data_IF_838896099779
#
_entry.id   IF_838896099779
#
_cell.length_a   1.000
_cell.length_b   1.000
_cell.length_c   1.000
_cell.angle_alpha   90.00
_cell.angle_beta   90.00
_cell.angle_gamma   90.00
#
_symmetry.space_group_name_H-M   'P 1'
#
loop_
_entity.id
_entity.type
_entity.pdbx_description
1 polymer ?
#
# COMPACT_ATOMS: atom_id res chain seq x y z
N UNK A 1 -29.14 -9.43 -22.69
CA UNK A 1 -28.21 -10.48 -21.53
C UNK A 1 -27.54 -9.49 -21.12
N UNK A 2 -27.19 -10.22 -20.29
CA UNK A 2 -25.88 -9.51 -18.90
C UNK A 2 -24.50 -9.42 -19.82
N UNK A 3 -24.36 -8.31 -19.62
CA UNK A 3 -22.56 -8.23 -20.42
C UNK A 3 -21.44 -9.28 -19.33
N UNK A 4 -20.48 -9.84 -19.83
CA UNK A 4 -19.33 -10.73 -19.39
C UNK A 4 -19.20 -10.55 -18.25
N UNK A 5 -18.80 -9.15 -17.96
CA UNK A 5 -18.89 -8.35 -16.49
C UNK A 5 -19.59 -8.69 -15.44
N UNK A 6 -20.71 -7.92 -15.79
CA UNK A 6 -21.49 -8.57 -14.99
C UNK A 6 -22.24 -9.78 -14.75
N UNK A 7 -21.99 -10.79 -15.34
CA UNK A 7 -22.30 -12.56 -15.49
C UNK A 7 -21.24 -12.70 -14.30
N UNK A 8 -20.19 -12.40 -14.41
CA UNK A 8 -19.14 -12.55 -13.24
C UNK A 8 -19.57 -12.26 -11.78
N UNK A 9 -19.67 -10.61 -12.06
CA UNK A 9 -19.88 -9.90 -10.44
C UNK A 9 -21.31 -10.84 -9.98
N UNK A 10 -22.20 -11.19 -11.28
CA UNK A 10 -23.31 -11.91 -10.61
C UNK A 10 -23.45 -13.24 -9.48
N UNK A 11 -22.20 -14.20 -10.07
CA UNK A 11 -21.64 -15.54 -9.68
C UNK A 11 -20.71 -15.48 -8.60
N UNK A 12 -20.24 -14.21 -8.17
CA UNK A 12 -19.06 -13.61 -7.34
C UNK A 12 -20.19 -13.73 -6.28
N UNK A 13 -21.20 -12.85 -6.28
CA UNK A 13 -22.00 -12.66 -5.25
C UNK A 13 -22.79 -13.84 -4.51
N UNK A 14 -23.01 -15.02 -5.45
CA UNK A 14 -23.75 -16.32 -4.69
C UNK A 14 -22.55 -17.17 -4.48
N UNK A 15 -21.46 -17.13 -5.21
CA UNK A 15 -20.64 -17.69 -4.64
C UNK A 15 -20.05 -17.51 -3.13
N UNK A 16 -19.63 -16.34 -3.26
CA UNK A 16 -19.13 -15.63 -1.76
C UNK A 16 -19.96 -14.36 -1.13
N UNK A 17 -21.01 -14.85 -1.16
CA UNK A 17 -22.25 -14.28 0.17
C UNK A 17 -21.54 -13.73 1.74
N UNK A 18 -21.03 -15.08 1.96
CA UNK A 18 -20.42 -14.72 3.20
C UNK A 18 -18.95 -14.14 2.98
N UNK A 19 -18.68 -13.51 2.03
CA UNK A 19 -17.28 -12.70 2.07
C UNK A 19 -17.58 -11.07 1.51
N UNK A 20 -17.85 -10.16 2.60
CA UNK A 20 -18.51 -9.14 1.82
C UNK A 20 -16.98 -8.17 1.48
N UNK A 21 -16.28 -8.21 2.10
CA UNK A 21 -14.94 -7.27 1.78
C UNK A 21 -14.81 -7.47 0.26
N UNK A 22 -14.46 -8.91 -0.26
CA UNK A 22 -14.04 -9.05 -1.08
C UNK A 22 -15.02 -9.38 -2.37
N UNK A 23 -16.36 -8.91 -1.95
CA UNK A 23 -17.82 -8.94 -3.46
C UNK A 23 -17.49 -7.21 -3.07
N UNK A 24 -17.56 -6.48 -2.61
CA UNK A 24 -17.02 -5.06 -2.27
C UNK A 24 -15.97 -4.57 -3.19
N UNK A 25 -14.71 -4.99 -3.09
CA UNK A 25 -13.36 -5.25 -3.83
C UNK A 25 -14.01 -5.34 -5.07
N UNK A 26 -13.93 -6.20 -5.54
CA UNK A 26 -14.23 -6.98 -6.87
C UNK A 26 -15.02 -6.28 -7.56
N UNK A 27 -16.43 -5.85 -6.69
CA UNK A 27 -17.47 -5.11 -7.38
C UNK A 27 -17.19 -3.82 -7.82
N UNK A 28 -16.15 -3.07 -7.10
CA UNK A 28 -15.52 -1.46 -7.62
C UNK A 28 -14.15 -1.69 -8.31
N UNK A 29 -13.51 -3.07 -8.47
CA UNK A 29 -12.53 -2.87 -9.44
C UNK A 29 -12.94 -3.69 -11.13
N UNK A 30 -14.32 -4.34 -10.72
CA UNK A 30 -14.45 -4.79 -12.37
C UNK A 30 -15.29 -3.69 -12.51
N UNK A 31 -16.25 -2.96 -12.00
CA UNK A 31 -16.73 -1.81 -12.53
C UNK A 31 -15.86 -0.84 -13.06
N UNK A 32 -14.89 -0.26 -12.56
CA UNK A 32 -14.09 0.28 -13.10
C UNK A 32 -13.51 -0.29 -14.73
N UNK A 33 -12.87 -1.25 -15.18
CA UNK A 33 -12.73 -1.91 -15.59
C UNK A 33 -13.58 -2.39 -16.78
N UNK A 34 -14.31 -2.49 -17.02
CA UNK A 34 -16.04 -2.28 -17.76
C UNK A 34 -15.50 -1.83 -19.14
N UNK A 35 -15.09 -0.55 -19.46
CA UNK A 35 -14.57 -0.09 -20.71
C UNK A 35 -13.61 -1.05 -21.50
N UNK A 36 -12.44 -1.63 -20.76
CA UNK A 36 -11.54 -2.51 -21.15
C UNK A 36 -12.23 -3.80 -21.60
N UNK A 37 -12.85 -4.46 -20.74
CA UNK A 37 -13.46 -5.30 -21.10
C UNK A 37 -14.17 -5.44 -22.19
N UNK A 38 -15.24 -4.63 -22.17
CA UNK A 38 -16.42 -4.50 -23.36
C UNK A 38 -15.27 -4.49 -24.58
N UNK A 39 -14.38 -3.56 -24.99
CA UNK A 39 -13.24 -3.43 -26.26
C UNK A 39 -13.05 -4.95 -26.34
N UNK A 40 -12.42 -6.21 -25.38
CA UNK A 40 -11.93 -7.17 -25.84
C UNK A 40 -12.99 -8.85 -25.22
N UNK A 41 -14.30 -8.39 -25.00
CA UNK A 41 -15.32 -9.23 -24.52
C UNK A 41 -15.24 -10.82 -25.14
N UNK A 42 -15.28 -10.87 -26.48
CA UNK A 42 -15.27 -11.88 -27.06
C UNK A 42 -14.27 -13.09 -26.86
N UNK A 43 -13.19 -12.34 -26.50
CA UNK A 43 -11.79 -12.73 -26.43
C UNK A 43 -11.19 -13.11 -24.97
N UNK A 44 -12.13 -12.42 -24.36
CA UNK A 44 -11.96 -12.66 -22.60
C UNK A 44 -12.76 -13.31 -22.00
N UNK A 45 -13.81 -13.65 -22.32
CA UNK A 45 -15.02 -14.69 -22.40
C UNK A 45 -13.90 -15.83 -22.81
N UNK A 46 -14.02 -16.21 -24.06
CA UNK A 46 -13.36 -17.66 -24.70
C UNK A 46 -12.47 -18.04 -23.69
N UNK A 47 -11.67 -16.89 -22.97
CA UNK A 47 -10.28 -17.31 -21.76
C UNK A 47 -11.00 -17.55 -20.65
N UNK A 48 -11.96 -17.39 -20.38
CA UNK A 48 -12.43 -17.25 -18.72
C UNK A 48 -11.69 -16.32 -18.01
N UNK A 49 -11.45 -15.28 -18.54
CA UNK A 49 -10.09 -14.37 -17.86
C UNK A 49 -11.00 -13.98 -16.77
N UNK A 50 -11.89 -13.21 -16.91
CA UNK A 50 -12.23 -12.76 -15.67
C UNK A 50 -12.25 -13.80 -14.22
N UNK A 51 -13.13 -14.79 -14.70
CA UNK A 51 -13.32 -16.04 -13.44
C UNK A 51 -11.75 -16.08 -13.35
N UNK A 52 -11.21 -16.26 -13.94
CA UNK A 52 -9.66 -16.86 -13.31
C UNK A 52 -8.81 -15.39 -12.81
N UNK A 53 -9.31 -14.51 -13.19
CA UNK A 53 -8.68 -13.12 -12.58
C UNK A 53 -9.54 -12.71 -11.14
N UNK A 54 -10.58 -12.98 -10.79
CA UNK A 54 -11.03 -12.79 -9.30
C UNK A 54 -11.14 -14.38 -8.33
N UNK A 55 -10.77 -15.00 -8.68
CA UNK A 55 -10.70 -16.21 -8.20
C UNK A 55 -8.65 -16.65 -7.49
N UNK A 56 -8.72 -16.44 -6.34
CA UNK A 56 -7.09 -16.83 -6.04
C UNK A 56 -6.85 -18.18 -6.65
N UNK A 57 -5.83 -18.35 -7.33
CA UNK A 57 -4.56 -19.73 -7.59
C UNK A 57 -5.36 -20.76 -5.99
N UNK A 58 -4.64 -20.13 -4.87
CA UNK A 58 -4.30 -20.86 -3.81
C UNK A 58 -5.10 -20.03 -2.40
N UNK A 59 -5.66 -20.46 -1.40
CA UNK A 59 -5.91 -19.87 -0.24
C UNK A 59 -5.40 -21.12 0.38
N UNK A 60 -4.50 -21.05 1.23
CA UNK A 60 -3.94 -21.56 2.95
C UNK A 60 -4.30 -21.15 4.18
N UNK A 61 -4.72 -22.11 4.66
CA UNK A 61 -5.54 -21.95 6.11
C UNK A 61 -4.78 -22.76 6.71
N UNK A 62 -4.15 -22.48 8.48
CA UNK A 62 -3.55 -23.02 8.99
C UNK A 62 -4.00 -22.60 10.28
N UNK A 63 -3.68 -23.71 11.38
CA UNK A 63 -3.78 -23.54 13.34
C UNK A 63 -2.53 -23.27 13.25
N UNK A 64 -2.45 -22.35 14.14
CA UNK A 64 -1.19 -21.30 14.81
C UNK A 64 -1.32 -21.60 16.48
N UNK A 65 -0.74 -22.68 17.06
CA UNK A 65 -0.84 -23.22 18.26
C UNK A 65 0.77 -22.66 18.86
N UNK A 66 0.98 -21.62 19.81
CA UNK A 66 1.89 -21.60 20.58
C UNK A 66 1.28 -20.93 22.15
N UNK A 67 3.04 -20.74 22.59
CA UNK A 67 2.70 -21.29 24.33
C UNK A 67 2.65 -19.40 24.72
N UNK A 68 1.91 -18.71 25.76
CA UNK A 68 2.04 -17.16 26.28
C UNK A 68 3.12 -17.62 27.50
N UNK A 69 3.40 -16.44 27.89
CA UNK A 69 4.71 -16.46 29.04
C UNK A 69 3.91 -16.70 30.74
N UNK A 70 2.43 -16.84 30.34
CA UNK A 70 1.85 -17.46 31.83
C UNK A 70 2.26 -19.20 31.28
N UNK A 71 2.97 -19.84 30.43
CA UNK A 71 2.48 -21.37 30.11
C UNK A 71 1.16 -21.92 29.54
N UNK A 72 0.22 -20.99 29.11
CA UNK A 72 -0.74 -21.54 28.68
C UNK A 72 -1.11 -21.22 27.18
N UNK A 73 -1.25 -22.49 26.35
CA UNK A 73 -1.73 -22.51 25.00
C UNK A 73 -2.68 -21.68 24.54
N UNK A 74 -2.00 -21.18 23.30
CA UNK A 74 -2.95 -20.28 22.84
C UNK A 74 -2.96 -21.48 21.10
N UNK A 75 -4.53 -20.44 20.40
CA UNK A 75 -4.48 -21.06 19.39
C UNK A 75 -4.79 -19.78 18.26
N UNK A 76 -4.47 -19.31 17.60
CA UNK A 76 -4.63 -18.67 16.21
C UNK A 76 -4.65 -19.18 14.85
N UNK A 77 -5.66 -18.55 14.02
CA UNK A 77 -5.45 -19.09 12.72
C UNK A 77 -4.55 -18.23 11.71
N UNK A 78 -3.90 -18.86 11.06
CA UNK A 78 -2.83 -18.43 10.02
C UNK A 78 -3.48 -18.58 8.41
N UNK A 79 -2.90 -17.62 7.89
CA UNK A 79 -3.79 -17.39 6.04
C UNK A 79 -2.65 -17.34 5.30
N UNK A 80 -2.38 -17.53 4.15
CA UNK A 80 -1.95 -17.18 2.99
C UNK A 80 -2.89 -17.13 2.31
N UNK A 81 -3.04 -16.17 1.18
CA UNK A 81 -3.75 -15.98 -0.13
C UNK A 81 -2.85 -16.02 -1.40
N UNK A 82 -2.61 -16.95 -2.15
CA UNK A 82 -1.78 -16.22 -3.23
C UNK A 82 -2.45 -16.57 -4.63
N UNK A 83 -2.81 -15.01 -4.78
CA UNK A 83 -3.68 -14.22 -5.40
C UNK A 83 -3.77 -14.56 -6.97
N UNK A 84 -2.53 -13.97 -7.61
CA UNK A 84 -2.24 -14.77 -8.92
C UNK A 84 -0.42 -14.63 -9.37
N UNK A 85 -0.01 -15.16 -9.95
CA UNK A 85 1.48 -15.62 -10.16
C UNK A 85 1.44 -15.45 -11.48
N UNK A 86 0.59 -14.72 -12.76
CA UNK A 86 1.05 -14.63 -13.40
C UNK A 86 1.99 -13.50 -14.18
N UNK A 87 2.29 -12.61 -13.54
CA UNK A 87 3.31 -11.69 -13.59
C UNK A 87 4.69 -11.68 -13.03
N UNK A 88 4.94 -12.86 -11.86
CA UNK A 88 5.85 -12.95 -11.09
C UNK A 88 5.47 -13.62 -10.20
N UNK A 89 6.46 -14.01 -9.14
CA UNK A 89 5.79 -15.13 -7.49
C UNK A 89 4.50 -13.71 -6.56
N UNK A 90 4.41 -14.69 -6.05
CA UNK A 90 3.23 -13.90 -5.21
C UNK A 90 3.85 -12.84 -4.32
N UNK A 91 3.29 -12.04 -4.18
CA UNK A 91 3.84 -10.77 -3.49
C UNK A 91 2.91 -9.67 -2.77
N UNK A 92 3.17 -9.97 -1.23
CA UNK A 92 2.39 -9.02 -0.76
C UNK A 92 2.45 -9.37 1.10
N UNK A 93 2.51 -8.42 1.75
CA UNK A 93 2.27 -8.02 3.34
C UNK A 93 1.90 -9.27 3.82
N UNK A 94 1.95 -9.68 4.91
CA UNK A 94 1.65 -10.34 6.49
C UNK A 94 0.91 -9.74 7.30
N UNK A 95 -0.30 -9.36 7.76
CA UNK A 95 -0.97 -8.73 8.74
C UNK A 95 -1.36 -9.43 9.72
N UNK A 96 -0.76 -9.00 11.08
CA UNK A 96 -1.29 -9.42 12.08
C UNK A 96 -2.37 -8.50 13.36
N UNK A 97 -3.79 -8.80 13.22
CA UNK A 97 -4.38 -7.87 14.23
C UNK A 97 -5.25 -8.87 14.24
N UNK A 98 -6.35 -8.36 15.03
CA UNK A 98 -7.64 -9.84 15.63
C UNK A 98 -8.84 -9.29 14.34
N UNK A 99 -8.77 -8.52 13.44
CA UNK A 99 -9.56 -8.22 12.37
C UNK A 99 -9.41 -9.60 11.54
N UNK A 100 -8.53 -10.14 11.30
CA UNK A 100 -8.05 -10.99 10.04
C UNK A 100 -8.99 -12.46 10.19
N UNK A 101 -9.32 -12.14 8.86
CA UNK A 101 -10.05 -13.46 8.34
C UNK A 101 -9.58 -13.71 6.80
N UNK A 102 -10.25 -14.12 6.24
CA UNK A 102 -10.15 -15.01 4.85
C UNK A 102 -11.04 -13.75 3.97
N UNK A 103 -11.60 -13.51 3.90
CA UNK A 103 -12.47 -12.31 3.05
C UNK A 103 -11.58 -11.27 2.92
N UNK A 104 -11.04 -10.17 4.33
CA UNK A 104 -10.57 -9.28 4.41
C UNK A 104 -8.93 -9.89 3.66
N UNK A 105 -8.55 -10.58 3.65
CA UNK A 105 -7.16 -11.23 2.67
C UNK A 105 -7.54 -11.55 1.49
N UNK A 106 -8.43 -12.20 1.23
CA UNK A 106 -8.87 -12.14 -0.18
C UNK A 106 -8.66 -10.85 -0.75
N UNK A 107 -9.61 -10.11 -0.84
CA UNK A 107 -9.75 -8.80 -1.14
C UNK A 107 -8.35 -8.05 -0.90
N UNK A 108 -7.37 -8.10 0.27
CA UNK A 108 -6.23 -7.35 -0.13
C UNK A 108 -5.28 -7.79 -0.98
N UNK A 109 -5.08 -9.37 -1.29
CA UNK A 109 -5.02 -10.20 -2.00
C UNK A 109 -5.02 -10.03 -3.84
N UNK A 110 -6.38 -9.20 -3.99
CA UNK A 110 -6.85 -9.29 -5.23
C UNK A 110 -6.80 -7.59 -5.18
N UNK A 111 -6.63 -6.90 -4.51
CA UNK A 111 -5.65 -5.08 -4.74
C UNK A 111 -4.60 -5.18 -4.89
N UNK A 112 -3.75 -6.45 -4.33
CA UNK A 112 -2.24 -6.15 -4.39
C UNK A 112 -2.01 -6.70 -5.89
N UNK A 113 -2.81 -7.46 -6.80
CA UNK A 113 -2.46 -7.82 -8.11
C UNK A 113 -1.94 -6.60 -8.98
N UNK A 114 -2.95 -5.57 -8.92
CA UNK A 114 -2.94 -4.32 -9.25
C UNK A 114 -2.11 -3.44 -9.12
N UNK A 115 -1.48 -3.14 -7.93
CA UNK A 115 -0.82 -2.38 -7.13
C UNK A 115 0.39 -2.98 -7.77
N UNK A 116 1.12 -3.96 -7.63
CA UNK A 116 2.32 -4.95 -7.93
C UNK A 116 2.31 -4.75 -9.21
N UNK A 117 1.53 -5.13 -10.38
CA UNK A 117 1.36 -4.98 -11.80
C UNK A 117 1.80 -3.41 -12.09
N UNK A 118 1.26 -2.53 -11.08
CA UNK A 118 1.89 -0.88 -11.89
C UNK A 118 3.20 -0.55 -11.51
N UNK A 119 4.04 -1.50 -10.70
CA UNK A 119 5.15 -1.08 -10.77
C UNK A 119 6.40 -1.41 -11.96
N UNK A 120 5.88 -2.71 -12.70
CA UNK A 120 6.46 -3.03 -14.03
C UNK A 120 7.49 -4.13 -13.82
N UNK A 121 7.52 -4.76 -12.40
CA UNK A 121 8.43 -5.41 -11.47
C UNK A 121 8.22 -6.95 -11.90
N UNK A 122 8.64 -7.83 -11.84
CA UNK A 122 7.97 -9.49 -12.14
C UNK A 122 7.48 -9.71 -10.97
N UNK A 123 6.40 -9.14 -10.05
CA UNK A 123 6.30 -9.64 -8.97
C UNK A 123 4.18 -9.53 -9.03
N UNK A 124 3.93 -11.05 -8.79
CA UNK A 124 2.51 -11.07 -8.85
C UNK A 124 1.62 -10.83 -7.49
N UNK A 125 0.29 -11.55 -7.08
CA UNK A 125 -0.33 -10.82 -6.05
C UNK A 125 -0.73 -11.67 -5.00
N UNK A 126 -0.37 -11.56 -3.64
CA UNK A 126 -0.74 -12.10 -2.55
C UNK A 126 -0.83 -11.65 -1.15
N UNK A 127 -1.64 -12.32 -0.25
CA UNK A 127 -1.71 -11.58 0.96
C UNK A 127 -1.84 -12.33 1.91
N UNK A 128 -1.32 -12.15 3.44
CA UNK A 128 -1.64 -13.23 4.72
C UNK A 128 -1.81 -12.76 5.77
N UNK A 129 -1.73 -13.60 7.09
CA UNK A 129 -2.06 -12.93 8.37
C UNK A 129 -2.52 -14.04 9.20
N UNK A 130 -2.50 -13.17 10.24
CA UNK A 130 -3.32 -14.02 11.85
C UNK A 130 -4.29 -13.06 12.41
N UNK A 131 -5.02 -13.81 12.69
CA UNK A 131 -6.09 -13.15 14.10
C UNK A 131 -5.55 -12.71 15.31
N UNK A 132 -4.20 -12.69 15.50
CA UNK A 132 -3.22 -12.74 16.45
C UNK A 132 -3.09 -11.35 16.43
N UNK A 133 -2.95 -10.65 18.11
CA UNK A 133 -2.66 -9.35 18.02
C UNK A 133 -2.10 -9.07 18.99
N UNK A 134 -0.61 -8.71 18.49
CA UNK A 134 0.68 -8.22 19.12
C UNK A 134 0.82 -7.54 19.73
N UNK A 135 -0.19 -6.68 19.84
CA UNK A 135 -0.32 -5.23 20.56
C UNK A 135 -0.23 -6.46 22.19
N UNK A 136 0.64 -5.31 23.27
CA UNK A 136 0.70 -6.04 24.89
C UNK A 136 1.80 -7.37 25.20
N UNK A 137 1.88 -8.03 24.08
CA UNK A 137 2.72 -9.01 23.56
C UNK A 137 4.24 -8.59 24.15
N UNK A 138 4.30 -9.32 24.72
CA UNK A 138 6.12 -9.93 25.15
C UNK A 138 6.90 -9.80 23.78
N UNK A 139 8.27 -9.42 23.50
CA UNK A 139 8.97 -10.17 22.76
C UNK A 139 9.20 -11.59 22.19
N UNK A 140 9.49 -12.15 23.78
CA UNK A 140 9.21 -13.66 23.40
C UNK A 140 7.92 -14.30 22.86
N UNK A 141 6.76 -14.08 23.17
CA UNK A 141 5.33 -14.25 22.84
C UNK A 141 5.12 -14.16 21.41
N UNK A 142 5.75 -13.16 20.84
CA UNK A 142 5.81 -12.52 19.29
C UNK A 142 6.68 -13.67 18.63
N UNK A 143 7.64 -13.74 19.27
CA UNK A 143 8.83 -14.64 18.82
C UNK A 143 8.24 -16.21 18.77
N UNK A 144 7.43 -16.77 19.58
CA UNK A 144 7.18 -17.52 19.42
C UNK A 144 5.72 -17.59 18.59
N UNK A 145 4.87 -16.99 18.38
CA UNK A 145 4.01 -17.17 17.54
C UNK A 145 4.16 -16.85 15.72
N UNK A 146 5.40 -16.33 16.03
CA UNK A 146 5.85 -16.06 14.64
C UNK A 146 6.80 -17.39 14.15
N UNK A 147 7.41 -18.09 15.03
CA UNK A 147 8.24 -19.72 14.96
C UNK A 147 6.60 -20.13 14.62
N UNK A 148 5.75 -20.53 14.96
CA UNK A 148 4.76 -21.34 15.11
C UNK A 148 4.18 -21.25 13.99
N UNK A 149 3.53 -19.38 13.16
CA UNK A 149 3.43 -19.35 12.16
C UNK A 149 4.05 -19.88 10.65
N UNK A 150 5.41 -19.82 10.84
CA UNK A 150 6.32 -20.14 9.69
C UNK A 150 6.01 -21.19 10.01
N UNK A 151 6.48 -21.97 10.53
CA UNK A 151 6.67 -23.45 10.91
C UNK A 151 5.52 -23.97 9.75
N UNK A 152 3.99 -23.63 9.88
CA UNK A 152 2.81 -24.39 8.76
C UNK A 152 3.81 -23.09 7.36
N UNK A 153 3.57 -22.06 7.35
CA UNK A 153 3.79 -21.42 5.99
C UNK A 153 4.83 -21.28 5.39
N UNK A 154 6.32 -22.11 5.80
CA UNK A 154 7.30 -21.89 5.07
C UNK A 154 7.32 -23.12 3.82
N UNK A 155 6.39 -24.67 3.71
CA UNK A 155 6.17 -24.99 2.45
C UNK A 155 5.68 -24.36 1.07
N UNK A 156 5.37 -23.44 1.42
CA UNK A 156 4.56 -22.53 0.69
C UNK A 156 5.22 -21.19 0.04
N UNK A 157 6.04 -20.85 0.52
CA UNK A 157 7.09 -19.49 0.24
C UNK A 157 8.58 -20.28 0.12
N UNK A 158 8.70 -19.09 -1.13
CA UNK A 158 10.37 -19.43 -1.74
C UNK A 158 10.50 -18.19 -2.43
N UNK A 159 12.16 -17.85 -2.21
CA UNK A 159 12.71 -16.02 -3.26
C UNK A 159 11.70 -16.44 -4.64
N UNK A 160 11.40 -17.38 -5.22
CA UNK A 160 10.89 -17.61 -6.65
C UNK A 160 9.29 -17.52 -6.92
N UNK A 161 8.75 -18.23 -5.17
CA UNK A 161 7.63 -18.70 -5.61
C UNK A 161 6.70 -17.48 -5.09
N UNK A 162 6.82 -17.06 -3.45
CA UNK A 162 5.61 -16.22 -2.53
C UNK A 162 6.66 -15.98 -1.73
N UNK A 163 6.72 -14.31 -2.22
CA UNK A 163 7.48 -13.75 -0.96
C UNK A 163 7.12 -12.53 -0.06
N UNK A 164 6.56 -12.70 1.08
CA UNK A 164 5.66 -11.96 2.17
C UNK A 164 6.67 -11.06 2.32
N UNK A 165 5.98 -9.99 2.84
CA UNK A 165 6.33 -8.80 3.32
C UNK A 165 5.70 -8.24 4.97
N UNK A 166 6.16 -7.40 5.70
CA UNK A 166 5.03 -6.60 6.20
C UNK A 166 4.11 -6.28 6.48
N UNK A 167 3.54 -5.76 7.18
CA UNK A 167 1.72 -5.08 7.01
C UNK A 167 1.38 -4.48 8.76
N UNK A 168 0.31 -4.28 8.23
CA UNK A 168 -0.19 -3.75 9.85
C UNK A 168 0.59 -5.41 11.07
N UNK A 169 0.87 -4.87 12.11
CA UNK A 169 0.88 -5.89 13.14
C UNK A 169 2.42 -6.41 12.65
N UNK A 170 3.43 -6.26 11.42
CA UNK A 170 4.51 -6.85 11.19
C UNK A 170 5.66 -6.34 11.11
N UNK A 171 6.76 -5.77 11.72
CA UNK A 171 7.69 -4.66 11.33
C UNK A 171 8.63 -5.25 11.31
N UNK A 172 10.13 -4.78 11.14
CA UNK A 172 11.09 -5.76 11.40
C UNK A 172 11.21 -6.46 12.29
N UNK A 173 11.11 -6.43 13.34
CA UNK A 173 11.17 -7.71 14.42
C UNK A 173 10.75 -9.12 14.24
N UNK A 174 8.76 -8.40 13.60
CA UNK A 174 8.05 -9.70 13.15
C UNK A 174 8.87 -10.58 11.81
N UNK A 175 9.23 -9.63 11.01
CA UNK A 175 9.80 -10.01 9.94
C UNK A 175 11.44 -11.00 10.53
N UNK A 176 12.21 -10.33 11.37
CA UNK A 176 13.58 -10.33 11.82
C UNK A 176 13.21 -12.27 12.15
N UNK A 177 12.13 -12.47 13.04
CA UNK A 177 11.54 -13.75 13.90
C UNK A 177 10.95 -14.54 12.93
N UNK A 178 9.90 -14.33 12.04
CA UNK A 178 10.17 -15.21 10.68
C UNK A 178 11.51 -16.05 9.54
N UNK A 179 12.00 -15.21 9.56
CA UNK A 179 12.92 -15.38 8.65
C UNK A 179 14.08 -16.14 9.33
N UNK A 180 14.11 -15.80 10.75
CA UNK A 180 15.02 -16.82 11.56
C UNK A 180 14.57 -18.29 11.44
N UNK A 181 13.48 -18.20 11.95
CA UNK A 181 12.68 -19.34 11.43
C UNK A 181 12.80 -20.25 10.34
N UNK A 182 12.02 -19.91 9.35
CA UNK A 182 12.67 -20.27 7.87
C UNK A 182 14.50 -20.67 7.62
N UNK A 183 14.86 -19.99 7.75
CA UNK A 183 16.09 -20.42 7.82
C UNK A 183 16.60 -21.48 8.74
N UNK A 184 16.21 -21.36 9.94
CA UNK A 184 16.04 -23.09 10.84
C UNK A 184 15.43 -23.55 10.37
N UNK A 185 14.10 -24.08 9.52
CA UNK A 185 13.73 -25.16 9.22
C UNK A 185 14.18 -25.67 7.84
N UNK A 186 15.05 -24.67 7.04
CA UNK A 186 15.44 -25.27 5.10
C UNK A 186 16.72 -25.06 5.22
N UNK A 187 17.35 -24.35 6.23
CA UNK A 187 18.84 -24.55 5.97
C UNK A 187 19.26 -23.92 5.11
N UNK A 188 18.36 -22.81 4.46
CA UNK A 188 18.53 -22.03 3.59
C UNK A 188 18.66 -20.30 3.98
N UNK A 189 20.06 -19.56 3.14
CA UNK A 189 19.92 -18.57 3.25
C UNK A 189 19.47 -17.77 1.68
N UNK A 190 18.07 -17.05 1.85
CA UNK A 190 17.39 -17.11 0.38
C UNK A 190 16.94 -15.70 0.71
N UNK A 191 16.55 -15.39 -0.52
CA UNK A 191 15.77 -13.38 -0.71
C UNK A 191 13.89 -13.88 -0.57
N UNK A 192 14.02 -14.76 0.73
CA UNK A 192 12.56 -14.88 1.09
C UNK A 192 12.24 -13.83 2.37
N UNK A 193 10.94 -13.09 2.53
CA UNK A 193 10.85 -12.31 2.72
C UNK A 193 11.06 -10.64 2.36
N UNK A 194 10.97 -10.16 2.64
CA UNK A 194 11.24 -8.36 2.34
C UNK A 194 10.91 -7.99 3.93
N UNK A 195 11.51 -6.31 3.76
CA UNK A 195 11.64 -5.75 4.87
C UNK A 195 12.78 -6.04 5.58
N UNK A 196 13.50 -7.16 5.43
CA UNK A 196 15.20 -7.24 6.23
C UNK A 196 15.73 -6.10 6.74
N UNK A 197 16.68 -6.61 7.94
CA UNK A 197 17.19 -5.58 8.06
C UNK A 197 18.65 -5.32 7.35
N UNK A 198 19.67 -4.64 7.25
CA UNK A 198 20.29 -4.37 6.39
C UNK A 198 21.32 -5.53 6.77
N UNK A 199 21.82 -5.64 7.57
CA UNK A 199 22.60 -6.83 7.84
C UNK A 199 22.62 -8.39 7.60
N UNK A 200 21.49 -8.90 6.93
CA UNK A 200 20.81 -9.64 6.83
C UNK A 200 19.95 -9.36 5.34
N UNK A 201 20.54 -8.77 4.17
CA UNK A 201 19.50 -8.86 3.62
C UNK A 201 18.43 -7.56 2.85
N UNK A 202 18.26 -6.99 3.45
CA UNK A 202 17.39 -5.90 4.00
C UNK A 202 17.98 -4.56 2.58
N UNK A 203 17.13 -3.86 1.97
CA UNK A 203 17.22 -2.42 1.05
C UNK A 203 17.40 -1.24 2.04
N UNK A 204 18.52 -0.53 1.73
CA UNK A 204 18.41 1.02 1.79
C UNK A 204 17.12 1.56 1.08
N UNK A 205 16.89 2.84 1.44
CA UNK A 205 15.54 3.36 0.94
C UNK A 205 14.24 3.09 1.24
N UNK A 206 14.12 1.84 1.57
CA UNK A 206 13.13 0.88 1.95
C UNK A 206 12.15 1.72 3.22
N UNK A 207 12.56 1.98 4.23
CA UNK A 207 11.67 3.13 5.01
C UNK A 207 11.55 4.09 4.44
N UNK A 208 11.86 4.76 3.51
CA UNK A 208 11.46 5.94 3.11
C UNK A 208 10.49 5.78 1.12
N UNK A 209 10.67 4.49 1.10
CA UNK A 209 9.80 4.51 -0.30
C UNK A 209 8.41 4.71 -0.82
N UNK A 210 7.80 4.55 0.45
CA UNK A 210 6.27 4.89 0.20
C UNK A 210 6.23 6.54 0.35
N UNK A 211 6.82 7.05 1.01
CA UNK A 211 6.82 8.62 1.11
C UNK A 211 7.37 9.39 0.25
N UNK A 212 8.52 8.50 -0.24
CA UNK A 212 9.35 9.39 -0.93
C UNK A 212 8.78 9.37 -2.45
N UNK A 213 8.33 8.13 -2.71
CA UNK A 213 7.35 7.61 -3.95
C UNK A 213 5.90 8.18 -4.48
N UNK A 214 5.16 8.79 -3.14
CA UNK A 214 4.00 9.74 -3.37
C UNK A 214 4.18 10.88 -3.56
N UNK A 215 5.43 11.27 -3.24
CA UNK A 215 6.29 12.61 -3.80
C UNK A 215 6.90 12.47 -5.57
N UNK A 216 7.22 11.40 -5.69
CA UNK A 216 7.54 11.22 -7.07
C UNK A 216 6.31 10.97 -7.65
N UNK A 217 5.31 10.64 -7.56
CA UNK A 217 4.06 10.55 -8.32
C UNK A 217 3.68 11.39 -8.33
N UNK A 218 3.09 12.62 -7.27
CA UNK A 218 2.43 13.55 -7.46
C UNK A 218 3.36 14.57 -8.29
N UNK A 219 4.34 14.78 -8.08
CA UNK A 219 5.49 15.60 -9.14
C UNK A 219 4.97 15.67 -10.57
N UNK A 220 4.90 13.67 -10.97
CA UNK A 220 4.67 13.86 -12.53
C UNK A 220 3.34 14.19 -12.61
N UNK A 221 2.26 13.85 -11.84
CA UNK A 221 1.18 14.75 -11.95
C UNK A 221 0.98 15.66 -12.09
N UNK A 222 1.38 16.63 -11.08
CA UNK A 222 1.53 17.95 -11.13
C UNK A 222 2.10 18.37 -12.41
N UNK A 223 3.08 17.82 -12.96
CA UNK A 223 4.35 18.51 -14.12
C UNK A 223 3.26 18.31 -15.19
N UNK A 224 2.50 17.10 -15.62
CA UNK A 224 1.76 16.46 -16.66
C UNK A 224 0.66 17.63 -16.45
N UNK A 225 -0.04 18.34 -15.77
CA UNK A 225 -0.83 19.39 -15.68
C UNK A 225 -0.39 20.25 -15.44
N UNK A 226 1.32 21.09 -16.16
CA UNK A 226 1.26 22.46 -16.15
C UNK A 226 1.37 22.77 -14.95
N UNK A 227 1.85 22.42 -13.71
CA UNK A 227 1.68 22.50 -12.17
C UNK A 227 2.90 22.51 -11.66
N UNK A 228 3.44 22.73 -10.62
CA UNK A 228 5.01 22.31 -10.17
C UNK A 228 4.69 22.30 -8.29
N UNK A 229 5.48 21.64 -7.68
CA UNK A 229 5.03 21.35 -6.40
C UNK A 229 6.39 22.55 -6.11
N UNK A 230 7.26 22.78 -6.13
CA UNK A 230 8.20 24.01 -5.50
C UNK A 230 7.41 25.75 -4.88
N UNK A 231 7.86 26.12 -4.04
CA UNK A 231 6.69 26.91 -3.68
C UNK A 231 5.23 26.34 -3.22
N UNK A 232 4.99 25.71 -2.98
CA UNK A 232 3.35 25.21 -2.27
C UNK A 232 3.41 24.90 -1.13
N UNK A 233 2.21 25.09 -0.62
CA UNK A 233 1.96 24.99 0.79
C UNK A 233 1.53 23.27 0.89
N UNK A 234 1.89 22.80 1.49
CA UNK A 234 1.27 21.25 2.13
C UNK A 234 1.06 20.77 3.17
N UNK A 235 -0.06 19.93 3.56
CA UNK A 235 -0.30 19.15 4.43
C UNK A 235 -0.27 17.62 4.65
N UNK A 236 0.04 17.65 5.44
CA UNK A 236 0.47 15.81 5.78
C UNK A 236 -0.09 15.75 6.93
N UNK A 237 -0.92 14.47 6.91
CA UNK A 237 -1.61 13.78 7.96
C UNK A 237 -0.68 12.76 8.30
N UNK A 238 -0.69 12.07 9.83
CA UNK A 238 -0.23 11.27 10.10
C UNK A 238 1.26 11.94 10.92
N UNK A 239 2.42 11.03 11.18
CA UNK A 239 3.57 11.52 11.59
C UNK A 239 4.47 9.93 11.82
N UNK A 240 3.91 8.82 11.11
CA UNK A 240 4.29 7.51 10.96
C UNK A 240 5.31 8.01 9.92
N UNK A 241 6.64 6.28 9.55
CA UNK A 241 6.82 6.54 8.26
C UNK A 241 6.59 7.31 6.53
N UNK A 242 5.45 7.22 6.67
CA UNK A 242 4.93 7.48 5.24
C UNK A 242 4.86 9.10 5.51
N UNK A 243 4.11 9.77 6.17
CA UNK A 243 4.02 11.07 6.90
C UNK A 243 5.65 11.36 6.64
N UNK A 244 6.43 11.00 7.75
CA UNK A 244 8.03 11.82 7.92
C UNK A 244 8.61 12.03 6.83
N UNK A 245 8.52 10.57 5.61
CA UNK A 245 9.51 10.61 4.50
C UNK A 245 8.56 11.48 3.25
N UNK A 246 7.38 11.53 3.25
CA UNK A 246 6.79 12.53 2.91
C UNK A 246 6.93 13.98 2.96
N UNK A 247 7.04 14.45 3.98
CA UNK A 247 7.82 15.62 4.38
C UNK A 247 9.12 16.21 4.19
N UNK A 248 10.19 14.91 4.35
CA UNK A 248 11.27 15.29 4.45
C UNK A 248 11.38 15.22 2.51
N UNK A 249 10.98 14.25 1.44
CA UNK A 249 10.94 14.82 -0.17
C UNK A 249 10.04 15.72 -0.96
N UNK A 250 9.16 16.12 -0.16
CA UNK A 250 8.46 17.23 -0.82
C UNK A 250 9.03 18.26 -0.26
N UNK A 251 9.48 18.56 1.13
CA UNK A 251 10.49 20.09 1.21
C UNK A 251 11.70 19.76 0.20
N UNK A 252 12.24 18.38 0.25
CA UNK A 252 13.41 18.86 -1.14
C UNK A 252 12.98 18.98 -2.21
N UNK A 253 11.80 18.77 -2.71
CA UNK A 253 11.23 19.56 -3.39
C UNK A 253 10.69 20.64 -3.69
N UNK A 254 11.07 21.82 -2.84
CA UNK A 254 11.16 22.78 -2.67
C UNK A 254 9.08 23.56 -2.15
N UNK A 255 8.58 22.76 -1.49
CA UNK A 255 7.08 22.99 -1.21
C UNK A 255 7.88 23.57 0.54
N UNK A 256 6.35 24.04 1.07
CA UNK A 256 6.60 24.41 2.40
C UNK A 256 5.22 23.52 3.22
N UNK A 257 6.31 22.73 4.03
CA UNK A 257 4.65 21.19 5.08
C UNK A 257 4.70 22.25 5.80
N UNK A 258 3.60 22.48 6.36
CA UNK A 258 2.83 23.33 7.60
C UNK A 258 2.38 22.89 8.40
N UNK A 259 1.59 21.59 8.53
CA UNK A 259 0.81 20.61 9.15
C UNK A 259 0.96 19.20 9.20
N UNK A 260 1.41 18.45 10.28
CA UNK A 260 1.63 16.98 10.71
C UNK A 260 0.45 17.00 11.98
N UNK A 261 -0.42 15.69 11.82
CA UNK A 261 -1.11 14.84 12.56
C UNK A 261 -0.75 13.46 13.02
N UNK A 262 -1.18 13.43 14.30
CA UNK A 262 -1.06 12.09 14.75
C UNK A 262 -2.82 11.59 15.01
N UNK A 263 -2.77 10.48 15.96
CA UNK A 263 -4.92 10.16 16.01
C UNK A 263 -5.21 10.74 17.33
N UNK A 264 -4.49 11.77 17.63
CA UNK A 264 -4.99 12.81 18.96
C UNK A 264 -5.44 14.11 18.09
N UNK A 265 -4.27 14.53 17.54
CA UNK A 265 -4.66 15.43 17.19
C UNK A 265 -3.47 16.28 15.90
N UNK A 266 -3.75 17.79 15.65
CA UNK A 266 -2.31 18.31 14.94
C UNK A 266 -1.80 19.33 14.70
N UNK A 267 -0.73 19.02 14.43
CA UNK A 267 0.41 20.68 14.74
C UNK A 267 -0.19 21.80 13.50
N UNK A 268 0.39 23.08 13.48
CA UNK A 268 0.21 23.89 12.33
C UNK A 268 1.51 24.72 13.06
N UNK A 269 2.54 24.69 11.84
CA UNK A 269 3.43 25.65 12.02
C UNK A 269 3.77 26.37 10.56
N UNK A 270 2.87 27.68 10.56
CA UNK A 270 3.13 28.67 9.46
C UNK A 270 4.48 28.96 8.95
N UNK A 271 5.77 28.86 9.48
CA UNK A 271 7.01 28.89 9.38
C UNK A 271 7.35 27.39 8.62
N UNK A 272 6.51 26.80 8.67
CA UNK A 272 7.15 25.23 8.05
C UNK A 272 7.45 24.26 9.16
N UNK A 273 7.26 22.92 8.58
CA UNK A 273 7.69 21.79 10.01
C UNK A 273 8.68 21.56 10.19
N UNK A 274 9.38 21.62 11.14
CA UNK A 274 10.83 21.32 11.56
C UNK A 274 10.83 19.98 11.46
N UNK A 275 11.80 19.30 10.60
CA UNK A 275 10.83 17.79 10.53
C UNK A 275 11.72 16.99 11.28
N UNK A 276 13.52 17.63 11.84
CA UNK A 276 14.50 16.88 12.71
C UNK A 276 13.76 16.97 14.21
N UNK A 277 12.50 18.11 14.24
CA UNK A 277 11.59 17.83 15.72
C UNK A 277 10.52 16.75 15.96
N UNK A 278 10.11 16.62 14.83
CA UNK A 278 9.29 15.64 14.40
C UNK A 278 9.52 13.97 14.49
N UNK A 279 11.24 13.87 13.37
CA UNK A 279 12.02 12.61 13.79
C UNK A 279 12.35 12.44 15.64
N UNK A 280 12.97 13.13 15.89
CA UNK A 280 13.08 12.88 17.28
C UNK A 280 12.18 12.87 18.27
N UNK A 281 11.00 13.29 18.29
CA UNK A 281 9.80 12.93 18.82
C UNK A 281 9.41 11.77 18.58
N UNK A 282 9.33 10.95 17.36
CA UNK A 282 8.63 10.06 16.73
C UNK A 282 9.41 8.66 16.85
N UNK A 283 10.03 9.07 16.36
CA UNK A 283 11.91 7.75 15.97
C UNK A 283 12.28 7.21 17.37
N UNK A 284 12.71 8.67 18.10
CA UNK A 284 13.47 8.50 19.29
C UNK A 284 12.69 8.58 20.27
N UNK A 285 12.21 8.94 20.70
CA UNK A 285 11.49 9.33 22.20
C UNK A 285 10.06 8.96 22.00
N UNK A 286 9.18 8.05 20.85
CA UNK A 286 8.50 7.41 20.98
C UNK A 286 7.07 8.04 21.37
N UNK A 287 7.17 9.61 21.57
CA UNK A 287 6.20 10.61 21.97
C UNK A 287 4.86 11.41 20.95
N UNK A 288 3.82 11.72 21.50
CA UNK A 288 2.81 12.35 20.50
C UNK A 288 3.52 13.54 19.93
N UNK A 289 2.65 13.83 18.59
CA UNK A 289 3.08 15.40 18.06
C UNK A 289 2.78 16.70 18.77
N UNK A 290 1.61 16.45 19.51
CA UNK A 290 2.04 17.98 20.70
C UNK A 290 3.10 18.10 21.29
N UNK A 291 3.69 17.35 21.43
CA UNK A 291 4.90 17.55 22.25
C UNK A 291 5.97 18.41 21.56
N UNK A 292 5.67 18.69 20.13
CA UNK A 292 6.19 19.96 19.51
C UNK A 292 6.46 21.13 19.33
N UNK A 293 5.29 21.64 20.00
CA UNK A 293 5.01 23.07 20.05
C UNK A 293 5.65 23.53 21.44
N UNK A 294 6.60 22.20 22.05
CA UNK A 294 7.41 23.22 23.35
C UNK A 294 8.58 22.82 22.87
N UNK A 295 9.24 22.80 21.48
CA UNK A 295 10.25 22.47 21.30
C UNK A 295 10.13 23.73 19.83
N UNK A 296 8.43 24.20 19.41
CA UNK A 296 8.87 24.76 18.37
C UNK A 296 7.93 26.27 18.63
N UNK A 297 7.81 27.08 19.00
CA UNK A 297 7.31 28.19 19.55
C UNK A 297 6.30 29.24 18.63
N UNK A 298 6.75 28.71 17.30
CA UNK A 298 5.75 29.23 16.32
C UNK A 298 4.85 28.41 15.93
N UNK A 299 4.82 27.13 16.48
CA UNK A 299 3.59 26.32 16.20
C UNK A 299 2.74 26.25 17.29
N UNK A 300 1.36 25.59 16.91
CA UNK A 300 0.34 25.10 17.52
C UNK A 300 -0.34 23.94 17.24
N UNK A 301 -0.93 23.26 18.54
CA UNK A 301 -1.44 22.28 18.86
C UNK A 301 -2.90 22.05 18.68
N UNK A 302 -3.65 21.28 17.91
CA UNK A 302 -5.24 21.41 18.05
C UNK A 302 -5.80 19.95 18.66
N UNK A 303 -6.50 19.50 19.25
CA UNK A 303 -6.78 18.36 19.48
C UNK A 303 -7.87 17.98 18.59
N UNK A 304 -8.03 17.06 18.36
CA UNK A 304 -9.24 16.21 16.98
C UNK A 304 -8.75 16.24 16.04
N UNK A 305 -7.80 15.13 15.28
CA UNK A 305 -7.23 15.19 13.78
C UNK A 305 -7.60 15.12 12.56
N UNK A 306 -9.13 15.59 12.28
CA UNK A 306 -9.95 15.87 11.20
C UNK A 306 -9.77 17.33 10.81
N UNK A 307 -9.24 17.96 11.68
CA UNK A 307 -9.08 19.63 11.39
C UNK A 307 -8.21 20.00 11.01
N UNK A 308 -7.22 19.03 10.20
CA UNK A 308 -5.79 19.48 9.65
C UNK A 308 -6.26 19.67 8.33
N UNK A 309 -7.39 19.29 7.84
CA UNK A 309 -7.99 19.38 5.95
C UNK A 309 -8.77 20.65 6.17
N UNK A 310 -8.75 21.50 7.37
CA UNK A 310 -9.41 23.13 6.90
C UNK A 310 -8.31 23.81 6.97
N UNK A 311 -6.95 23.44 6.72
CA UNK A 311 -5.79 24.75 7.03
C UNK A 311 -5.50 24.50 5.03
N UNK A 312 -5.71 25.88 4.52
CA UNK A 312 -5.64 26.17 3.49
C UNK A 312 -3.91 25.93 2.87
N UNK A 313 -4.13 25.25 1.93
CA UNK A 313 -3.16 24.02 1.40
C UNK A 313 -3.37 24.27 -0.03
N UNK A 314 -2.25 24.11 -0.69
CA UNK A 314 -2.30 23.53 -2.42
C UNK A 314 -1.85 22.21 -2.81
N UNK A 315 -1.59 21.53 -1.54
CA UNK A 315 -1.33 19.86 -2.18
C UNK A 315 -1.66 19.32 -0.46
N UNK A 316 -2.54 18.31 -0.55
CA UNK A 316 -2.79 17.71 0.59
C UNK A 316 -2.40 16.31 0.48
N UNK A 317 -1.84 15.71 1.46
CA UNK A 317 -1.44 14.40 1.06
C UNK A 317 -1.71 13.49 2.75
N UNK A 318 -2.37 12.93 2.40
CA UNK A 318 -3.54 12.17 3.71
C UNK A 318 -2.67 10.62 3.60
N UNK A 319 -1.67 10.60 5.01
CA UNK A 319 -0.45 9.70 4.81
C UNK A 319 -0.80 8.80 6.51
N UNK A 320 -2.18 8.66 7.19
CA UNK A 320 -2.59 8.51 8.62
C UNK A 320 -3.09 7.15 8.18
N UNK A 321 -4.18 7.16 7.99
CA UNK A 321 -5.20 5.43 8.02
C UNK A 321 -6.56 6.01 7.28
N UNK A 322 -7.13 5.08 7.01
CA UNK A 322 -8.04 4.65 5.84
C UNK A 322 -9.45 5.96 6.20
N UNK A 323 -9.81 6.49 5.00
CA UNK A 323 -11.29 7.04 6.11
C UNK A 323 -11.35 8.35 6.22
N UNK A 324 -9.80 8.97 6.58
CA UNK A 324 -9.47 9.85 7.14
C UNK A 324 -9.88 11.46 6.08
N UNK A 325 -9.93 11.17 5.07
CA UNK A 325 -10.86 12.38 4.55
C UNK A 325 -12.51 12.26 4.03
N UNK A 326 -13.25 12.61 4.48
CA UNK A 326 -14.89 12.66 4.39
C UNK A 326 -15.23 13.29 3.17
N UNK A 327 -16.31 13.20 2.89
CA UNK A 327 -16.75 14.76 1.74
C UNK A 327 -17.11 16.10 2.02
N UNK A 328 -16.95 15.86 3.64
CA UNK A 328 -16.94 17.65 4.08
C UNK A 328 -15.47 17.90 4.38
N UNK A 329 -14.18 16.97 5.05
CA UNK A 329 -13.03 17.45 4.48
C UNK A 329 -12.23 17.48 3.16
N UNK A 330 -13.32 16.85 2.15
CA UNK A 330 -12.48 17.52 0.30
C UNK A 330 -13.38 18.41 -0.06
N UNK A 331 -14.56 18.75 0.66
CA UNK A 331 -15.18 20.40 0.41
C UNK A 331 -14.50 21.46 1.16
N UNK A 332 -13.99 21.45 2.56
CA UNK A 332 -12.99 22.55 2.84
C UNK A 332 -12.06 22.01 2.05
N UNK A 333 -11.69 21.16 1.77
CA UNK A 333 -9.60 21.56 1.06
C UNK A 333 -10.14 21.91 -0.41
N UNK A 334 -11.37 21.87 -1.04
CA UNK A 334 -11.56 22.49 -2.27
C UNK A 334 -11.73 24.07 -2.35
N UNK A 335 -12.65 24.13 -1.28
CA UNK A 335 -12.99 25.65 -0.80
C UNK A 335 -11.51 27.06 -0.29
N UNK A 336 -10.89 25.60 -0.10
CA UNK A 336 -9.29 26.74 0.34
C UNK A 336 -7.99 26.56 -0.70
N UNK A 337 -8.44 25.83 -2.51
CA UNK A 337 -7.92 26.50 -2.96
C UNK A 337 -7.07 24.86 -3.38
N UNK A 338 -6.86 24.01 -2.75
CA UNK A 338 -5.96 22.52 -2.98
C UNK A 338 -6.53 22.41 -4.65
N UNK A 339 -5.12 21.85 -4.97
CA UNK A 339 -4.67 21.51 -6.05
C UNK A 339 -4.52 20.18 -6.83
N UNK A 340 -4.06 19.61 -5.52
CA UNK A 340 -3.43 18.51 -5.43
C UNK A 340 -3.92 17.46 -4.31
N UNK A 341 -4.24 16.00 -4.56
CA UNK A 341 -4.41 15.51 -2.93
C UNK A 341 -3.71 14.08 -3.80
N UNK A 342 -2.82 13.44 -3.05
CA UNK A 342 -1.88 12.46 -3.14
C UNK A 342 -1.82 11.66 -2.24
N UNK A 343 -2.56 10.47 -2.09
CA UNK A 343 -2.96 9.37 -1.13
C UNK A 343 -1.83 8.64 -0.60
N UNK A 344 -1.30 8.43 0.21
CA UNK A 344 0.15 7.83 0.92
C UNK A 344 -0.54 6.64 1.51
N UNK A 345 -1.46 6.66 2.63
CA UNK A 345 -2.00 5.98 3.18
C UNK A 345 -3.13 4.86 1.93
N UNK A 346 -3.53 3.83 2.76
CA UNK A 346 -4.27 3.10 1.80
C UNK A 346 -5.84 3.75 2.24
N UNK A 347 -6.75 3.93 1.31
CA UNK A 347 -8.33 4.29 1.10
C UNK A 347 -8.13 5.38 1.84
N UNK A 348 -7.16 6.55 2.19
CA UNK A 348 -7.53 7.38 3.28
C UNK A 348 -8.87 8.41 2.95
N UNK A 349 -9.15 8.42 1.89
CA UNK A 349 -9.89 9.02 1.11
C UNK A 349 -11.44 8.22 1.07
N UNK A 350 -12.72 9.18 1.39
CA UNK A 350 -13.96 8.01 0.98
C UNK A 350 -14.39 8.09 -0.49
N UNK A 351 -15.25 7.07 -0.65
CA UNK A 351 -15.72 7.21 -2.07
C UNK A 351 -16.38 8.72 -2.60
N UNK A 352 -16.86 9.21 -1.79
CA UNK A 352 -17.65 10.81 -1.89
C UNK A 352 -16.78 12.07 -1.82
N UNK A 353 -15.60 11.62 -0.96
CA UNK A 353 -14.62 12.80 -0.82
C UNK A 353 -14.06 12.51 -2.61
N UNK A 354 -13.75 11.13 -2.81
CA UNK A 354 -12.83 11.37 -4.11
C UNK A 354 -13.54 11.51 -5.21
N UNK A 355 -15.16 11.60 -5.28
CA UNK A 355 -15.81 12.02 -6.10
C UNK A 355 -15.76 13.96 -6.25
N UNK A 356 -16.14 13.96 -4.87
CA UNK A 356 -15.96 15.33 -4.96
C UNK A 356 -14.64 16.11 -5.32
N UNK A 357 -13.28 15.60 -5.23
CA UNK A 357 -12.40 16.15 -5.95
C UNK A 357 -12.30 16.00 -7.27
N UNK A 358 -12.92 15.18 -7.77
CA UNK A 358 -12.89 14.26 -9.38
C UNK A 358 -13.90 15.82 -10.14
N UNK A 359 -14.82 16.09 -9.74
CA UNK A 359 -16.00 17.07 -9.91
C UNK A 359 -15.65 18.65 -9.81
N UNK A 360 -14.38 18.49 -8.58
CA UNK A 360 -13.79 20.04 -8.68
C UNK A 360 -12.75 20.37 -9.52
N UNK A 361 -12.40 18.91 -10.41
CA UNK A 361 -11.02 19.26 -10.91
C UNK A 361 -9.43 19.34 -10.35
N UNK A 362 -9.80 18.20 -9.15
CA UNK A 362 -8.44 18.61 -8.61
C UNK A 362 -7.81 17.26 -8.66
N UNK A 363 -6.65 17.56 -9.42
CA UNK A 363 -5.48 16.32 -9.50
C UNK A 363 -5.86 15.39 -8.86
N UNK A 364 -5.93 13.88 -8.43
CA UNK A 364 -6.28 12.99 -7.62
C UNK A 364 -5.55 12.00 -7.65
N UNK A 365 -4.24 11.43 -6.93
CA UNK A 365 -3.13 10.52 -7.14
C UNK A 365 -3.85 9.43 -6.00
N UNK A 366 -4.71 8.24 -6.60
CA UNK A 366 -4.98 7.33 -5.68
C UNK A 366 -4.61 6.64 -5.27
N UNK A 367 -4.26 6.15 -4.12
CA UNK A 367 -3.87 5.43 -2.84
C UNK A 367 -2.67 4.22 -3.65
N UNK A 368 -3.41 3.17 -4.83
CA UNK A 368 -2.92 1.73 -5.37
C UNK A 368 -1.98 2.29 -6.20
N UNK A 369 -2.03 3.59 -6.59
CA UNK A 369 -0.80 4.05 -7.52
C UNK A 369 0.28 4.78 -6.60
N UNK A 370 -0.05 5.86 -6.13
CA UNK A 370 0.00 6.82 -5.56
C UNK A 370 1.66 5.90 -3.96
N UNK A 371 0.88 5.75 -3.41
CA UNK A 371 1.82 4.64 -2.38
C UNK A 371 2.67 2.94 -2.76
N UNK A 372 2.69 2.73 -4.10
CA UNK A 372 3.39 1.75 -4.88
C UNK A 372 4.82 1.71 -4.28
N UNK A 373 5.53 2.95 -3.57
CA UNK A 373 6.75 3.17 -3.32
C UNK A 373 7.31 2.03 -2.83
N UNK A 374 6.43 1.54 -1.63
CA UNK A 374 6.88 0.82 -0.36
C UNK A 374 6.96 -0.63 -1.25
N UNK A 375 6.20 -1.38 -2.19
CA UNK A 375 6.09 -2.69 -2.82
C UNK A 375 7.25 -2.47 -3.93
N UNK A 376 7.53 -1.43 -4.73
CA UNK A 376 8.91 -1.29 -5.56
C UNK A 376 9.89 -1.46 -4.72
N UNK A 377 10.22 -0.94 -3.86
CA UNK A 377 11.57 -0.94 -2.76
C UNK A 377 11.38 -2.50 -2.61
N UNK A 378 10.49 -3.09 -1.88
CA UNK A 378 10.69 -4.40 -1.78
C UNK A 378 10.97 -5.30 -2.85
N UNK A 379 10.77 -4.77 -3.91
CA UNK A 379 10.75 -5.77 -5.53
C UNK A 379 13.08 -5.94 -5.47
N UNK A 380 12.65 -4.92 -5.39
CA UNK A 380 14.31 -4.20 -5.79
C UNK A 380 15.30 -4.81 -4.86
N UNK A 381 14.58 -4.88 -3.24
CA UNK A 381 15.88 -6.06 -1.92
C UNK A 381 15.34 -7.45 -2.96
N UNK A 382 14.31 -7.76 -3.23
CA UNK A 382 14.56 -9.20 -4.05
C UNK A 382 15.43 -9.32 -5.18
N UNK A 383 15.57 -8.06 -5.99
CA UNK A 383 16.35 -8.14 -6.89
C UNK A 383 17.98 -8.15 -6.51
N UNK A 384 18.28 -7.07 -5.28
CA UNK A 384 19.49 -7.50 -4.58
C UNK A 384 19.65 -8.46 -3.71
N UNK A 385 19.20 -9.21 -3.65
CA UNK A 385 18.87 -10.72 -2.55
C UNK A 385 19.66 -11.77 -3.74
N UNK A 386 18.70 -11.61 -5.06
CA UNK A 386 19.07 -12.72 -6.07
C UNK A 386 20.71 -12.11 -6.80
N UNK A 387 20.72 -11.16 -6.41
CA UNK A 387 21.97 -11.01 -7.11
C UNK A 387 23.40 -10.95 -6.00
N UNK A 388 22.61 -11.10 -4.94
CA UNK A 388 23.39 -11.00 -3.52
C UNK A 388 24.93 -9.94 -3.40
N UNK A 389 24.32 -8.71 -3.82
CA UNK A 389 24.51 -7.45 -3.35
C UNK A 389 24.07 -6.64 -3.30
N UNK A 390 23.96 -5.43 -2.51
CA UNK A 390 23.33 -4.29 -2.09
C UNK A 390 24.18 -3.24 -2.73
N UNK A 391 22.77 -2.09 -3.17
CA UNK A 391 22.97 -0.99 -3.67
C UNK A 391 22.70 0.26 -3.11
N UNK A 392 23.61 1.38 -3.26
CA UNK A 392 23.35 2.65 -2.61
C UNK A 392 21.87 2.74 -2.50
N UNK A 393 22.05 4.04 -1.35
CA UNK A 393 20.66 4.70 -0.70
C UNK A 393 20.22 5.08 -2.63
N UNK A 394 20.87 6.13 -3.18
CA UNK A 394 21.29 7.05 -4.20
C UNK A 394 20.65 5.84 -5.49
N UNK A 395 21.43 4.55 -5.71
CA UNK A 395 21.16 3.73 -6.54
C UNK A 395 19.17 3.10 -6.37
N UNK A 396 19.26 3.10 -5.43
CA UNK A 396 17.65 2.83 -4.80
C UNK A 396 16.64 3.80 -5.23
N UNK A 397 17.30 4.89 -4.74
CA UNK A 397 15.91 6.28 -4.88
C UNK A 397 16.00 6.41 -6.15
N UNK A 398 16.37 6.71 -7.01
CA UNK A 398 16.69 6.48 -8.90
C UNK A 398 15.93 5.41 -9.13
N UNK A 399 15.67 4.57 -8.90
CA UNK A 399 15.38 3.43 -9.20
C UNK A 399 13.92 3.48 -9.22
N UNK A 400 13.04 3.93 -7.60
CA UNK A 400 12.15 4.03 -7.33
C UNK A 400 11.35 5.47 -7.65
N UNK A 401 12.14 6.65 -8.21
CA UNK A 401 11.62 7.70 -9.01
C UNK A 401 11.60 7.29 -10.70
N UNK A 402 12.07 6.81 -11.21
CA UNK A 402 12.21 5.75 -12.46
C UNK A 402 10.81 5.06 -12.33
N UNK A 403 10.67 4.51 -11.32
CA UNK A 403 9.00 3.42 -11.47
C UNK A 403 8.04 4.32 -11.13
N UNK A 404 8.04 5.30 -10.21
CA UNK A 404 6.97 6.11 -9.90
C UNK A 404 6.59 6.96 -10.80
N UNK A 405 7.60 7.42 -11.63
CA UNK A 405 7.11 8.25 -12.79
C UNK A 405 6.56 7.33 -13.79
N UNK A 406 7.20 6.14 -14.15
CA UNK A 406 6.77 5.23 -15.45
C UNK A 406 5.04 4.54 -14.28
N UNK A 407 4.65 4.56 -13.83
CA UNK A 407 3.36 4.29 -12.81
C UNK A 407 2.36 5.34 -13.12
N UNK A 408 3.03 6.29 -12.94
CA UNK A 408 1.90 7.68 -13.38
C UNK A 408 1.69 7.42 -14.93
N UNK A 409 2.93 7.68 -15.71
CA UNK A 409 2.52 7.81 -17.32
C UNK A 409 1.94 6.23 -17.87
N UNK A 410 2.06 5.30 -17.30
CA UNK A 410 1.08 4.42 -17.45
C UNK A 410 -0.63 4.47 -16.96
N UNK A 411 -1.00 5.03 -16.12
CA UNK A 411 -2.08 5.78 -15.71
C UNK A 411 -2.41 6.35 -15.98
N UNK A 412 -1.70 7.98 -16.72
CA UNK A 412 -2.50 8.67 -17.65
C UNK A 412 -2.44 8.28 -18.61
N UNK A 413 -1.98 7.73 -18.83
CA UNK A 413 -2.12 6.63 -20.83
C UNK A 413 -3.72 5.90 -20.88
N UNK A 414 -3.69 5.16 -19.32
CA UNK A 414 -4.95 4.08 -19.80
C UNK A 414 -5.95 4.98 -19.18
N UNK A 415 -5.65 6.12 -18.64
CA UNK A 415 -7.08 7.08 -18.32
C UNK A 415 -7.39 7.83 -19.25
N UNK A 416 -6.27 8.27 -20.51
CA UNK A 416 -6.68 9.15 -21.63
C UNK A 416 -7.52 7.68 -22.73
N UNK A 417 -7.27 6.95 -22.77
CA UNK A 417 -7.49 5.69 -23.55
C UNK A 417 -9.05 5.09 -23.14
N UNK A 418 -9.07 4.73 -22.27
CA UNK A 418 -10.35 4.06 -21.43
C UNK A 418 -10.87 4.50 -20.53
N UNK A 419 -10.54 5.80 -19.84
CA UNK A 419 -11.72 6.54 -19.21
C UNK A 419 -12.09 7.47 -20.22
N UNK A 420 -11.97 9.09 -18.51
CA UNK A 420 -11.51 10.24 -19.14
C UNK A 420 -9.83 10.70 -18.71
N UNK A 421 -9.73 11.92 -19.40
CA UNK A 421 -8.84 12.16 -18.94
C UNK A 421 -8.48 13.02 -17.61
N UNK A 422 -7.60 12.42 -16.65
CA UNK A 422 -7.20 13.13 -15.63
C UNK A 422 -7.70 12.00 -14.56
N UNK A 423 -8.90 10.71 -15.02
CA UNK A 423 -9.34 10.47 -14.36
C UNK A 423 -8.22 8.75 -13.90
N UNK A 424 -7.44 9.08 -13.04
CA UNK A 424 -6.34 8.51 -12.39
C UNK A 424 -6.78 7.12 -11.27
N UNK A 425 -7.82 7.57 -11.07
CA UNK A 425 -8.58 6.46 -10.88
C UNK A 425 -8.70 5.20 -11.45
N UNK A 426 -9.45 5.57 -12.30
CA UNK A 426 -10.09 4.49 -13.17
C UNK A 426 -8.59 3.71 -14.18
N UNK A 427 -8.06 5.33 -14.82
CA UNK A 427 -6.32 4.99 -14.95
C UNK A 427 -5.43 3.78 -14.31
N UNK A 428 -5.61 3.84 -12.97
CA UNK A 428 -4.80 3.07 -11.87
C UNK A 428 -5.12 1.32 -12.03
N UNK A 429 -6.16 1.16 -12.04
CA UNK A 429 -6.96 -0.16 -12.50
C UNK A 429 -7.26 -0.74 -13.41
N UNK A 430 -6.93 0.12 -14.22
CA UNK A 430 -6.96 -0.18 -16.15
C UNK A 430 -5.72 -0.76 -16.41
N UNK A 431 -4.33 0.43 -16.07
CA UNK A 431 -3.52 -0.12 -16.37
C UNK A 431 -2.79 -1.09 -15.65
N UNK A 432 -2.87 -1.40 -14.24
CA UNK A 432 -2.94 -2.71 -13.74
C UNK A 432 -3.15 -4.01 -14.02
N UNK A 433 -4.77 -3.78 -14.78
CA UNK A 433 -5.17 -5.15 -15.44
C UNK A 433 -4.70 -5.32 -16.28
N UNK A 434 -4.32 -4.40 -17.31
CA UNK A 434 -3.74 -4.57 -18.17
C UNK A 434 -2.78 -5.48 -18.77
N UNK A 435 -1.83 -5.19 -17.81
CA UNK A 435 -0.66 -6.28 -18.03
C UNK A 435 -0.47 -7.80 -17.29
N UNK A 436 -1.77 -7.96 -16.42
CA UNK A 436 -2.09 -9.07 -16.04
C UNK A 436 -2.53 -9.49 -16.94
N UNK A 437 -3.95 -9.15 -17.37
CA UNK A 437 -4.80 -9.92 -18.38
C UNK A 437 -4.10 -9.88 -19.61
N UNK A 438 -2.72 -9.37 -20.02
CA UNK A 438 -1.66 -9.85 -21.50
C UNK A 438 -1.25 -11.09 -20.76
N UNK A 439 -0.94 -11.18 -19.77
CA UNK A 439 0.20 -11.99 -19.17
C UNK A 439 -0.68 -13.19 -19.34
N UNK A 440 -2.02 -13.54 -18.66
CA UNK A 440 -2.87 -14.57 -18.43
C UNK A 440 -3.52 -15.48 -19.79
N UNK A 441 -3.45 -14.22 -20.41
CA UNK A 441 -3.67 -14.82 -22.12
C UNK A 441 -2.99 -15.54 -22.72
N UNK A 442 -1.50 -14.63 -22.03
CA UNK A 442 -0.61 -15.36 -23.33
C UNK A 442 0.32 -16.96 -22.91
N UNK A 443 -0.18 -16.66 -21.06
CA UNK A 443 -0.39 -18.52 -20.71
C UNK A 443 -0.87 -19.04 -20.02
N UNK A 444 -1.95 -18.91 -21.30
CA UNK A 444 -3.36 -19.46 -21.40
C UNK A 444 -4.31 -20.27 -20.04
N UNK A 445 -4.88 -21.46 -20.32
CA UNK A 445 -5.52 -21.41 -18.82
C UNK A 445 -4.75 -22.75 -17.62
N UNK A 446 -4.10 -21.82 -17.11
CA UNK A 446 -2.73 -22.55 -16.04
C UNK A 446 -3.29 -22.33 -15.20
#
# INVERSE_FOLDING_TARGET
MANYCQRVLDDLKVRYAHEPEFIQAATEILTTLKPVIERNEEKYEAAGLLERFVEPERIITFRVPWIDDQGKVQVNRGYRVQFNSAIGPYKGGLRLHPSVNQSILKFLGFEQILKNSLTGLPIGGGKGGSDFDPKGKSDNEVQRFCQSFMTELYRYIAKDTDVPAGDIGVGAREIGYLYGQYKRITGLYEGVLTGKGLTWGGSLARKEATGYGLCYFTQAMMERNGKTIAGKTVVVSGSGNVAIYAVQKITEMGAKVVAMSDSNGYIYDPDGIKLDVVKQLKEVERKRIKEYVKAVPTATYTEGCSGIWTIPCQIALPCATQNEINEASAKALIANGVEAVGEGANMPSTLEATAAFQQAGVLFAPAKAANAGGVAVSALEMSQNSQRLSWTFEEVDAKLKDIMVNIFAKVDLAAHEYAKEGDYVAGANIAGFLKVADAMMAQGAV
#
